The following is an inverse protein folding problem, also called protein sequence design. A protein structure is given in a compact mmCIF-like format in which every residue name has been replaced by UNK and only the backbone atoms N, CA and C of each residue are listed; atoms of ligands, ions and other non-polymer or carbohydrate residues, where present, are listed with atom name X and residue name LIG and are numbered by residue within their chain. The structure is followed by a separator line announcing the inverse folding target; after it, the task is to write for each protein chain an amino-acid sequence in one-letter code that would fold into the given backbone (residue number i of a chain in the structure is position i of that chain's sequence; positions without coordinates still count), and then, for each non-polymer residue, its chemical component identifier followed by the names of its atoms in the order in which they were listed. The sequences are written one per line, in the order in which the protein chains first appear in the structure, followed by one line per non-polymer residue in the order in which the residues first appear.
data_IF_920212525067
#
_entry.id   IF_920212525067
#
_cell.length_a   1.000
_cell.length_b   1.000
_cell.length_c   1.000
_cell.angle_alpha   90.00
_cell.angle_beta   90.00
_cell.angle_gamma   90.00
#
_symmetry.space_group_name_H-M   'P 1'
#
loop_
_entity.id
_entity.type
_entity.pdbx_description
1 polymer ?
#
# COMPACT_ATOMS: atom_id res chain seq x y z
N UNK A 1 16.20 -37.73 58.60
CA UNK A 1 16.10 -39.41 58.32
C UNK A 1 15.04 -40.15 57.09
N UNK A 2 15.64 -40.21 56.16
CA UNK A 2 15.00 -41.25 55.15
C UNK A 2 13.59 -41.95 55.42
N UNK A 3 12.81 -42.02 55.03
CA UNK A 3 12.59 -43.36 53.88
C UNK A 3 10.95 -42.74 53.16
N UNK A 4 11.50 -43.47 51.40
CA UNK A 4 10.95 -44.16 50.36
C UNK A 4 9.44 -44.94 50.62
N UNK A 5 8.54 -44.66 50.19
CA UNK A 5 8.00 -46.53 49.25
C UNK A 5 6.44 -45.60 48.45
N UNK A 6 6.43 -45.97 47.08
CA UNK A 6 6.48 -46.62 46.03
C UNK A 6 5.74 -48.13 46.26
N UNK A 7 4.66 -48.08 45.20
CA UNK A 7 4.31 -49.43 44.25
C UNK A 7 3.00 -49.14 43.72
N UNK A 8 2.99 -49.49 42.31
CA UNK A 8 3.35 -50.48 40.80
C UNK A 8 1.45 -50.96 40.76
N UNK A 9 1.68 -51.33 39.66
CA UNK A 9 0.99 -52.77 38.71
C UNK A 9 0.11 -52.15 37.76
N UNK A 10 0.07 -52.22 36.71
CA UNK A 10 0.52 -53.61 35.53
C UNK A 10 -0.42 -54.09 35.17
N UNK A 11 -0.52 -54.39 33.49
CA UNK A 11 -1.59 -55.60 32.88
C UNK A 11 -1.68 -54.61 31.41
N UNK A 12 -1.25 -54.88 30.43
CA UNK A 12 -0.52 -55.77 29.55
C UNK A 12 -1.94 -56.62 28.27
N UNK A 13 -1.69 -56.50 27.46
CA UNK A 13 -1.92 -57.81 26.23
C UNK A 13 -3.06 -58.32 25.99
N UNK A 14 -3.63 -57.92 24.45
CA UNK A 14 -4.19 -58.74 23.65
C UNK A 14 -4.19 -58.24 21.89
N UNK A 15 -3.77 -59.38 21.59
CA UNK A 15 -2.94 -59.34 20.21
C UNK A 15 -4.45 -60.03 19.39
N UNK A 16 -5.33 -59.60 18.05
CA UNK A 16 -5.14 -60.54 16.50
C UNK A 16 -6.34 -60.08 16.19
N UNK A 17 -5.89 -59.70 14.52
CA UNK A 17 -6.92 -60.31 13.64
C UNK A 17 -7.73 -59.37 12.78
N UNK A 18 -7.54 -59.07 11.56
CA UNK A 18 -8.70 -58.61 10.39
C UNK A 18 -9.54 -59.20 10.20
N UNK A 19 -10.70 -59.17 9.72
CA UNK A 19 -11.08 -59.75 8.50
C UNK A 19 -11.28 -58.33 7.17
N UNK A 20 -11.04 -58.93 6.14
CA UNK A 20 -11.02 -58.50 4.75
C UNK A 20 -12.80 -58.28 4.71
N UNK A 21 -13.16 -57.08 3.80
CA UNK A 21 -14.76 -57.09 3.34
C UNK A 21 -14.44 -56.69 1.70
N UNK A 22 -14.96 -57.17 0.91
CA UNK A 22 -14.69 -57.10 -0.48
C UNK A 22 -16.07 -56.91 -1.25
N UNK A 23 -15.97 -55.47 -2.67
CA UNK A 23 -16.76 -56.31 -3.81
C UNK A 23 -18.12 -55.15 -3.94
N UNK A 24 -19.01 -55.05 -4.47
CA UNK A 24 -18.55 -54.71 -6.29
C UNK A 24 -19.15 -53.20 -7.25
N UNK A 25 -18.99 -53.32 -8.00
CA UNK A 25 -19.45 -52.84 -9.40
C UNK A 25 -18.77 -51.31 -9.81
N UNK A 26 -18.22 -51.23 -10.52
CA UNK A 26 -18.22 -50.78 -11.79
C UNK A 26 -19.83 -50.37 -12.84
N UNK A 27 -19.18 -48.89 -13.17
CA UNK A 27 -20.36 -48.22 -13.92
C UNK A 27 -19.20 -47.03 -14.82
N UNK A 28 -19.31 -47.73 -16.25
CA UNK A 28 -19.23 -46.88 -17.30
C UNK A 28 -17.86 -45.93 -17.23
N UNK A 29 -17.21 -46.12 -18.61
CA UNK A 29 -16.64 -44.84 -18.95
C UNK A 29 -17.53 -44.14 -19.91
N UNK A 30 -17.09 -42.77 -19.91
CA UNK A 30 -18.02 -41.87 -21.04
C UNK A 30 -16.47 -42.22 -22.46
N UNK A 31 -16.80 -42.28 -23.36
CA UNK A 31 -15.73 -42.36 -24.33
C UNK A 31 -16.25 -41.23 -25.28
N UNK A 32 -15.30 -39.98 -24.46
CA UNK A 32 -15.16 -38.62 -25.49
C UNK A 32 -14.44 -39.13 -26.40
N UNK A 33 -14.30 -38.87 -27.73
CA UNK A 33 -13.31 -38.39 -29.26
C UNK A 33 -12.86 -37.50 -28.74
N UNK A 34 -11.64 -36.72 -29.38
CA UNK A 34 -10.46 -35.99 -28.80
C UNK A 34 -11.25 -34.66 -29.20
N UNK A 35 -11.96 -33.41 -28.05
CA UNK A 35 -12.24 -32.52 -28.66
C UNK A 35 -11.15 -32.02 -28.93
N UNK A 36 -10.40 -31.12 -29.80
CA UNK A 36 -9.38 -29.83 -29.65
C UNK A 36 -9.29 -28.93 -28.85
N UNK A 37 -8.75 -28.89 -27.87
CA UNK A 37 -8.49 -27.87 -26.57
C UNK A 37 -8.11 -26.69 -26.96
N UNK A 38 -8.62 -25.84 -26.77
CA UNK A 38 -8.79 -24.48 -26.59
C UNK A 38 -7.37 -24.02 -26.16
N UNK A 39 -6.37 -23.44 -25.79
CA UNK A 39 -5.71 -22.69 -24.95
C UNK A 39 -6.80 -22.03 -24.04
N UNK A 40 -6.28 -22.62 -22.69
CA UNK A 40 -6.52 -22.35 -21.42
C UNK A 40 -5.88 -21.31 -20.36
N UNK A 41 -6.29 -20.33 -20.56
CA UNK A 41 -5.12 -19.23 -19.65
C UNK A 41 -6.10 -19.32 -17.99
N UNK A 42 -5.00 -19.72 -17.21
CA UNK A 42 -5.13 -19.47 -15.46
C UNK A 42 -4.77 -18.26 -14.85
N UNK A 43 -5.96 -17.16 -14.55
CA UNK A 43 -5.72 -16.59 -13.51
C UNK A 43 -5.70 -16.74 -12.10
N UNK A 44 -4.48 -15.86 -11.56
CA UNK A 44 -4.33 -15.79 -10.08
C UNK A 44 -4.99 -14.30 -9.48
N UNK A 45 -5.88 -14.84 -8.39
CA UNK A 45 -6.50 -13.58 -7.65
C UNK A 45 -6.17 -12.30 -7.14
N UNK A 46 -6.02 -11.53 -7.48
CA UNK A 46 -6.87 -10.05 -6.63
C UNK A 46 -7.42 -9.29 -6.98
N UNK A 47 -8.25 -8.67 -6.11
CA UNK A 47 -9.43 -7.83 -6.29
C UNK A 47 -9.32 -7.06 -7.72
N UNK A 48 -10.67 -7.21 -8.64
CA UNK A 48 -10.95 -7.31 -9.70
C UNK A 48 -10.69 -5.65 -10.68
N UNK A 49 -9.69 -5.65 -10.81
CA UNK A 49 -8.57 -5.15 -12.23
C UNK A 49 -9.68 -4.69 -13.21
N UNK A 50 -10.25 -5.82 -13.51
CA UNK A 50 -10.79 -6.25 -14.71
C UNK A 50 -12.92 -6.52 -14.40
N UNK A 51 -13.57 -5.91 -15.59
CA UNK A 51 -14.99 -5.69 -15.04
C UNK A 51 -15.34 -6.05 -16.62
N UNK A 52 -15.02 -5.47 -17.59
CA UNK A 52 -15.34 -6.42 -18.86
C UNK A 52 -16.48 -7.90 -18.68
N UNK A 53 -17.51 -7.91 -19.47
CA UNK A 53 -18.35 -8.94 -19.58
C UNK A 53 -17.39 -9.83 -20.77
N UNK A 54 -16.84 -11.07 -20.44
CA UNK A 54 -16.57 -11.33 -21.69
C UNK A 54 -15.33 -11.41 -22.47
N UNK A 55 -14.25 -10.60 -22.15
CA UNK A 55 -13.26 -10.22 -22.20
C UNK A 55 -11.98 -10.89 -21.50
N UNK A 56 -11.28 -11.03 -21.91
CA UNK A 56 -9.69 -12.20 -21.36
C UNK A 56 -9.19 -11.39 -20.74
N UNK A 57 -9.18 -11.27 -19.25
CA UNK A 57 -8.29 -10.18 -18.32
C UNK A 57 -6.73 -10.26 -18.18
N UNK A 58 -6.03 -9.29 -18.91
CA UNK A 58 -4.84 -8.59 -18.92
C UNK A 58 -3.93 -9.05 -17.83
N UNK A 59 -3.75 -9.43 -17.03
CA UNK A 59 -3.34 -8.77 -15.36
C UNK A 59 -1.71 -8.14 -15.65
N UNK A 60 -0.90 -8.39 -16.69
CA UNK A 60 0.43 -7.61 -16.30
C UNK A 60 0.09 -6.88 -17.98
N UNK A 61 -0.76 -6.48 -18.26
CA UNK A 61 -1.10 -5.78 -20.05
C UNK A 61 -0.80 -6.94 -20.62
N UNK A 62 -0.54 -8.02 -20.85
CA UNK A 62 0.04 -8.44 -22.03
C UNK A 62 -0.68 -9.56 -22.48
N UNK A 63 -0.97 -9.81 -23.89
CA UNK A 63 -1.75 -10.48 -24.69
C UNK A 63 -0.99 -11.82 -25.71
N UNK A 64 -0.72 -12.90 -25.36
CA UNK A 64 -0.44 -13.47 -26.13
C UNK A 64 -1.00 -14.38 -27.18
N UNK A 65 -0.99 -14.19 -28.52
CA UNK A 65 -1.75 -15.05 -29.26
C UNK A 65 -0.28 -16.49 -30.16
N UNK A 66 -1.25 -17.60 -30.30
CA UNK A 66 -0.53 -18.79 -30.97
C UNK A 66 -1.86 -18.81 -31.77
N UNK A 67 -0.98 -18.67 -33.40
CA UNK A 67 -2.03 -19.20 -34.38
C UNK A 67 -1.62 -20.43 -35.29
N UNK A 68 -2.44 -21.60 -35.37
CA UNK A 68 -1.80 -22.61 -36.07
C UNK A 68 -3.09 -22.85 -36.99
N UNK A 69 -1.94 -22.89 -38.07
CA UNK A 69 -2.77 -23.37 -39.62
C UNK A 69 -2.58 -24.86 -39.89
N UNK A 70 -3.85 -25.60 -40.47
CA UNK A 70 -3.67 -26.99 -40.56
C UNK A 70 -3.37 -26.78 -42.42
N UNK A 71 -2.87 -27.10 -42.69
CA UNK A 71 -2.35 -27.81 -43.94
C UNK A 71 -0.96 -27.72 -44.27
N UNK A 72 -0.21 -28.52 -45.05
CA UNK A 72 1.02 -28.44 -45.81
C UNK A 72 1.21 -28.19 -47.06
N UNK A 73 2.32 -27.14 -47.90
CA UNK A 73 1.77 -26.90 -49.09
C UNK A 73 0.93 -25.73 -49.13
N UNK A 74 1.14 -24.86 -48.42
CA UNK A 74 0.30 -23.56 -48.18
C UNK A 74 1.26 -22.60 -47.71
N UNK A 75 1.56 -21.44 -48.23
CA UNK A 75 1.74 -20.25 -47.83
C UNK A 75 0.78 -19.37 -47.29
N UNK A 76 0.89 -18.68 -46.12
CA UNK A 76 0.32 -17.88 -45.41
C UNK A 76 0.63 -16.22 -45.08
N UNK A 77 -0.26 -15.58 -45.00
CA UNK A 77 0.12 -14.07 -44.82
C UNK A 77 -1.01 -13.79 -44.00
N UNK A 78 -0.76 -13.67 -42.73
CA UNK A 78 -1.80 -12.87 -41.73
C UNK A 78 -1.35 -11.09 -41.29
N UNK A 79 -2.81 -10.32 -41.01
CA UNK A 79 -2.80 -9.53 -40.34
C UNK A 79 -3.21 -9.18 -38.97
N UNK A 80 -2.40 -9.02 -37.47
CA UNK A 80 -2.24 -9.58 -36.54
C UNK A 80 -3.23 -7.68 -36.45
N UNK A 81 -4.13 -7.39 -35.92
CA UNK A 81 -4.48 -6.03 -35.25
C UNK A 81 -4.86 -6.20 -34.08
N UNK A 82 -4.47 -5.35 -32.65
CA UNK A 82 -3.99 -5.38 -31.13
C UNK A 82 -5.52 -4.44 -30.94
N UNK A 83 -6.19 -4.11 -31.66
CA UNK A 83 -7.44 -3.32 -31.18
C UNK A 83 -6.97 -2.28 -30.82
N UNK A 84 -5.77 -1.37 -30.35
CA UNK A 84 -4.95 -0.06 -29.95
C UNK A 84 -4.48 0.80 -31.05
N UNK A 85 -4.54 0.34 -32.22
CA UNK A 85 -4.70 1.13 -33.12
C UNK A 85 -2.89 0.22 -33.45
N UNK A 86 -2.43 -0.61 -33.26
CA UNK A 86 -1.01 -1.23 -33.42
C UNK A 86 -1.47 -2.13 -34.62
N UNK A 87 -0.39 -2.73 -35.17
CA UNK A 87 -1.04 -3.77 -36.25
C UNK A 87 0.12 -4.77 -36.98
N UNK A 88 0.42 -5.98 -36.72
CA UNK A 88 1.60 -6.60 -37.44
C UNK A 88 1.15 -7.38 -38.70
N UNK A 89 1.72 -7.53 -39.25
CA UNK A 89 1.90 -8.70 -40.72
C UNK A 89 3.03 -9.69 -40.54
N UNK A 90 2.52 -11.08 -40.48
CA UNK A 90 2.72 -12.28 -40.29
C UNK A 90 2.62 -12.92 -41.46
N UNK A 91 4.28 -13.12 -41.72
CA UNK A 91 4.40 -14.55 -42.93
C UNK A 91 4.94 -15.49 -42.39
N UNK A 92 4.49 -16.71 -42.21
CA UNK A 92 4.35 -17.89 -41.95
C UNK A 92 4.43 -19.22 -43.06
N UNK A 93 4.81 -20.23 -42.59
CA UNK A 93 4.88 -21.68 -43.36
C UNK A 93 3.87 -22.50 -42.66
N UNK A 94 3.90 -23.55 -42.55
CA UNK A 94 3.02 -24.75 -42.12
C UNK A 94 2.93 -24.67 -40.49
N UNK A 95 3.86 -23.94 -39.77
CA UNK A 95 3.74 -24.36 -38.74
C UNK A 95 2.79 -23.01 -37.77
N UNK A 96 2.74 -22.30 -38.47
CA UNK A 96 1.65 -21.25 -37.66
C UNK A 96 2.74 -20.12 -37.35
N UNK A 97 2.28 -19.30 -36.18
CA UNK A 97 3.16 -18.41 -35.50
C UNK A 97 2.66 -18.07 -34.25
N UNK A 98 3.46 -17.27 -32.89
CA UNK A 98 3.28 -16.58 -32.00
C UNK A 98 3.65 -15.13 -31.78
N UNK A 99 2.83 -14.58 -31.45
CA UNK A 99 3.28 -13.32 -31.08
C UNK A 99 2.27 -12.57 -29.86
N UNK A 100 3.43 -12.00 -29.44
CA UNK A 100 2.79 -11.08 -28.32
C UNK A 100 2.69 -9.60 -27.98
N UNK A 101 2.12 -9.15 -27.44
CA UNK A 101 1.80 -7.39 -27.26
C UNK A 101 1.44 -6.84 -25.90
N UNK A 102 1.95 -5.71 -25.61
CA UNK A 102 1.89 -4.93 -24.40
C UNK A 102 1.28 -3.71 -24.51
N UNK A 103 -0.69 -3.80 -23.85
CA UNK A 103 -1.09 -2.64 -23.80
C UNK A 103 -0.54 -1.52 -23.02
N UNK A 104 0.13 -0.21 -23.50
CA UNK A 104 0.32 0.87 -22.91
C UNK A 104 -0.74 1.23 -21.81
N UNK A 105 -2.01 1.37 -22.45
CA UNK A 105 -3.45 2.02 -21.82
C UNK A 105 -4.02 0.97 -21.27
N UNK A 106 -5.27 1.24 -19.97
CA UNK A 106 -6.15 0.25 -19.43
C UNK A 106 -7.27 0.68 -20.59
N UNK A 107 -8.05 -0.78 -20.78
CA UNK A 107 -9.00 -0.57 -21.94
C UNK A 107 -9.33 -1.74 -22.11
N UNK A 108 -10.36 -2.27 -23.08
CA UNK A 108 -11.06 -2.90 -23.83
C UNK A 108 -10.77 -3.02 -24.80
N UNK A 109 -9.93 -4.12 -25.68
CA UNK A 109 -9.82 -3.72 -27.09
C UNK A 109 -10.12 -5.16 -27.43
N UNK A 110 -10.32 -4.80 -28.62
CA UNK A 110 -10.75 -5.90 -29.98
C UNK A 110 -9.90 -6.64 -30.53
N UNK A 111 -9.26 -7.51 -30.16
CA UNK A 111 -8.04 -8.35 -31.38
C UNK A 111 -8.65 -8.66 -31.83
N UNK A 112 -7.73 -9.23 -33.23
CA UNK A 112 -8.16 -9.86 -34.67
C UNK A 112 -7.05 -10.01 -35.21
N UNK A 113 -7.37 -11.34 -35.54
CA UNK A 113 -6.64 -11.95 -36.59
C UNK A 113 -7.08 -12.09 -38.21
N UNK A 114 -6.45 -11.67 -39.25
CA UNK A 114 -7.50 -11.83 -40.74
C UNK A 114 -5.74 -12.26 -41.58
N UNK A 115 -6.38 -12.91 -42.47
CA UNK A 115 -5.35 -13.49 -43.10
C UNK A 115 -6.01 -14.34 -44.49
N UNK A 116 -4.58 -14.96 -45.40
CA UNK A 116 -5.13 -15.64 -46.20
C UNK A 116 -3.60 -16.96 -46.84
N UNK A 117 -3.97 -17.74 -47.15
CA UNK A 117 -3.06 -18.82 -47.68
C UNK A 117 -2.93 -19.27 -49.28
N UNK A 118 -2.25 -19.16 -49.79
CA UNK A 118 -2.20 -19.66 -51.18
C UNK A 118 -1.22 -20.66 -51.11
N UNK A 119 -1.69 -21.89 -52.36
CA UNK A 119 -0.89 -23.35 -52.80
C UNK A 119 0.23 -23.26 -52.95
N UNK A 120 1.17 -23.66 -52.32
CA UNK A 120 2.34 -23.39 -52.56
C UNK A 120 2.72 -24.51 -54.31
N UNK A 121 1.76 -25.48 -54.56
CA UNK A 121 2.24 -26.81 -55.25
C UNK A 121 0.31 -26.57 -55.51
N UNK A 122 0.22 -27.20 -57.48
CA UNK A 122 -1.07 -27.42 -57.83
C UNK A 122 -1.70 -28.63 -57.16
N UNK A 123 -0.80 -29.69 -56.61
CA UNK A 123 -1.65 -30.65 -55.85
C UNK A 123 -2.33 -30.12 -54.29
N UNK A 124 -2.41 -28.86 -54.37
CA UNK A 124 -2.65 -28.35 -52.66
C UNK A 124 -4.13 -27.53 -53.56
N UNK A 125 -5.19 -28.00 -53.43
CA UNK A 125 -6.39 -27.29 -54.38
C UNK A 125 -7.39 -25.88 -53.39
N UNK A 126 -6.67 -25.87 -52.25
CA UNK A 126 -7.28 -24.93 -51.78
C UNK A 126 -6.47 -24.42 -50.25
N UNK A 127 -6.66 -23.03 -49.70
CA UNK A 127 -5.85 -22.67 -48.58
C UNK A 127 -7.11 -22.10 -47.73
N UNK A 128 -8.05 -22.88 -46.47
CA UNK A 128 -8.56 -22.15 -45.88
C UNK A 128 -7.99 -21.11 -44.35
N UNK A 129 -8.13 -19.94 -44.53
CA UNK A 129 -7.71 -19.37 -43.65
C UNK A 129 -8.94 -19.39 -42.67
N UNK A 130 -8.57 -19.42 -40.87
CA UNK A 130 -9.83 -19.23 -39.86
C UNK A 130 -9.53 -17.92 -39.05
N UNK A 131 -9.91 -17.06 -39.12
CA UNK A 131 -10.14 -15.89 -38.55
C UNK A 131 -10.16 -15.61 -37.16
N UNK A 132 -9.34 -14.84 -36.37
CA UNK A 132 -9.81 -14.92 -35.40
C UNK A 132 -9.91 -13.32 -34.50
N UNK A 133 -10.74 -13.67 -33.41
CA UNK A 133 -10.98 -12.04 -32.59
C UNK A 133 -11.48 -13.02 -31.33
N UNK A 134 -10.77 -11.92 -30.92
CA UNK A 134 -11.01 -12.14 -28.75
C UNK A 134 -11.63 -10.72 -28.30
N UNK A 135 -12.06 -10.24 -27.06
CA UNK A 135 -11.67 -8.73 -26.72
C UNK A 135 -10.70 -9.58 -25.14
N UNK A 136 -10.26 -8.29 -24.55
CA UNK A 136 -9.17 -8.21 -24.16
C UNK A 136 -9.00 -7.20 -22.73
N UNK A 137 -9.18 -7.08 -22.16
CA UNK A 137 -9.00 -6.06 -21.23
C UNK A 137 -7.85 -5.95 -20.71
N UNK A 138 -7.50 -4.94 -20.55
CA UNK A 138 -5.79 -4.08 -20.25
C UNK A 138 -6.65 -3.55 -18.79
N UNK A 139 -5.94 -4.16 -17.33
CA UNK A 139 -6.95 -3.60 -16.05
C UNK A 139 -6.03 -2.02 -15.88
N UNK A 140 -6.78 -1.27 -14.77
CA UNK A 140 -6.47 -0.10 -14.44
C UNK A 140 -4.89 -0.30 -13.73
N UNK A 141 -4.78 0.59 -13.44
CA UNK A 141 -3.23 0.57 -12.12
C UNK A 141 -4.39 1.37 -10.90
N UNK A 142 -3.85 0.59 -9.88
CA UNK A 142 -4.65 1.00 -8.65
C UNK A 142 -3.65 1.82 -7.61
N UNK A 143 -3.33 2.66 -7.23
CA UNK A 143 -2.58 3.64 -6.65
C UNK A 143 -2.69 4.29 -5.03
N UNK A 144 -2.15 3.80 -3.95
CA UNK A 144 -2.31 4.38 -3.19
C UNK A 144 -1.15 4.98 -2.03
N UNK A 145 -1.63 6.01 -2.00
CA UNK A 145 -0.93 7.26 -1.63
C UNK A 145 -1.07 7.50 -0.01
N UNK A 146 -0.03 6.74 0.88
CA UNK A 146 -0.26 7.34 1.95
C UNK A 146 0.75 7.86 2.73
N UNK A 147 0.45 9.17 3.90
CA UNK A 147 1.35 10.40 4.29
C UNK A 147 1.29 9.80 6.12
N UNK A 148 2.02 9.59 6.51
CA UNK A 148 2.81 9.82 8.07
C UNK A 148 3.30 10.97 8.71
N UNK A 149 2.78 11.64 9.87
CA UNK A 149 3.53 12.76 10.77
C UNK A 149 3.87 11.79 12.30
N UNK A 150 5.09 12.12 12.61
CA UNK A 150 5.40 11.31 14.02
C UNK A 150 6.62 12.45 14.55
N UNK A 151 6.81 12.27 15.59
CA UNK A 151 8.16 12.76 16.42
C UNK A 151 9.18 12.04 16.33
N UNK A 152 10.11 12.28 15.92
CA UNK A 152 11.54 11.52 15.96
C UNK A 152 12.13 11.22 17.34
N UNK A 153 11.72 12.13 18.48
CA UNK A 153 12.51 11.83 19.59
C UNK A 153 11.32 11.10 20.80
N UNK A 154 11.84 10.59 21.62
CA UNK A 154 11.39 9.58 22.49
C UNK A 154 10.50 10.79 23.56
N UNK A 155 10.98 12.17 23.58
CA UNK A 155 9.64 13.15 24.34
C UNK A 155 10.20 14.63 23.53
N UNK A 156 8.66 15.52 23.75
CA UNK A 156 8.30 16.69 23.52
C UNK A 156 8.52 17.61 24.57
N UNK A 157 8.71 19.36 24.66
CA UNK A 157 8.78 19.55 25.89
C UNK A 157 6.93 19.31 25.69
N UNK A 158 6.50 19.78 26.77
CA UNK A 158 5.24 20.70 27.23
C UNK A 158 4.94 22.34 26.96
N UNK A 159 3.77 22.77 26.50
CA UNK A 159 3.27 23.87 26.22
C UNK A 159 3.03 24.57 27.66
N UNK A 160 2.58 23.72 28.26
CA UNK A 160 2.17 24.27 29.91
C UNK A 160 3.10 24.43 30.92
N UNK A 161 4.15 23.52 30.76
CA UNK A 161 5.35 23.45 31.15
C UNK A 161 6.92 23.06 30.89
N UNK A 162 6.96 24.24 29.87
CA UNK A 162 8.40 24.33 29.19
C UNK A 162 9.39 24.39 29.85
N UNK A 163 9.82 24.67 31.36
CA UNK A 163 10.82 25.12 32.24
C UNK A 163 10.77 23.68 33.36
N UNK A 164 11.26 23.30 34.03
CA UNK A 164 10.55 22.86 35.18
C UNK A 164 10.89 24.07 36.30
N UNK A 165 9.45 23.93 36.97
CA UNK A 165 9.20 24.83 37.83
C UNK A 165 9.39 24.10 39.39
N UNK A 166 9.90 24.80 39.84
CA UNK A 166 9.71 24.96 41.80
C UNK A 166 8.60 25.62 41.91
N UNK A 167 7.17 24.64 42.67
CA UNK A 167 6.64 25.95 43.27
C UNK A 167 6.22 26.06 44.62
N UNK A 168 6.21 26.70 45.44
CA UNK A 168 6.21 27.04 46.92
C UNK A 168 4.70 27.10 47.13
N UNK A 169 3.59 27.19 46.06
CA UNK A 169 2.18 27.21 46.34
C UNK A 169 1.03 26.20 45.16
N UNK A 170 0.45 25.53 46.65
CA UNK A 170 -0.90 24.95 46.38
C UNK A 170 -1.81 24.70 45.52
N UNK A 171 -1.10 24.76 43.65
CA UNK A 171 -1.90 24.92 42.55
C UNK A 171 -1.52 24.94 41.37
N UNK A 172 -0.94 23.25 41.14
CA UNK A 172 -1.61 22.87 39.55
C UNK A 172 -1.03 21.67 39.40
N UNK A 173 -1.99 20.63 39.29
CA UNK A 173 -1.90 18.85 38.79
C UNK A 173 -3.39 18.99 38.24
N UNK A 174 -3.00 19.02 36.71
CA UNK A 174 -4.40 18.50 36.35
C UNK A 174 -3.67 17.08 35.94
N UNK A 175 -4.67 16.34 36.18
CA UNK A 175 -4.44 14.18 36.03
C UNK A 175 -4.37 13.80 36.85
N UNK A 176 -2.91 14.01 37.88
CA UNK A 176 -2.38 13.18 38.83
C UNK A 176 -3.01 13.42 40.31
N UNK A 177 -3.53 14.41 40.14
CA UNK A 177 -4.04 14.53 41.88
C UNK A 177 -3.14 15.57 42.42
N UNK A 178 -4.13 16.41 43.65
CA UNK A 178 -3.21 17.67 44.52
C UNK A 178 -2.01 16.60 45.30
N UNK A 179 -0.96 17.90 45.55
CA UNK A 179 0.55 17.51 45.95
C UNK A 179 0.56 18.40 46.88
N UNK A 180 0.44 18.81 48.13
CA UNK A 180 0.48 19.81 49.07
C UNK A 180 2.25 19.74 49.43
N UNK A 181 2.81 19.06 49.33
CA UNK A 181 4.14 18.79 49.56
C UNK A 181 5.24 18.59 48.43
N UNK A 182 4.27 19.16 47.32
CA UNK A 182 5.45 19.52 45.89
C UNK A 182 6.30 20.31 45.63
N UNK A 183 7.27 19.96 45.24
CA UNK A 183 8.74 20.83 45.60
C UNK A 183 9.48 20.95 44.29
N UNK A 184 8.87 19.84 43.15
CA UNK A 184 9.35 19.72 42.12
C UNK A 184 8.34 19.37 41.16
N UNK A 185 7.80 20.02 39.65
CA UNK A 185 7.13 19.09 38.59
C UNK A 185 7.75 19.30 37.08
N UNK A 186 8.01 18.36 36.45
CA UNK A 186 8.54 18.33 35.18
C UNK A 186 7.44 17.52 34.66
N UNK A 187 7.11 17.83 33.07
CA UNK A 187 5.93 17.17 32.16
C UNK A 187 6.80 17.21 30.85
N UNK A 188 6.29 16.39 29.80
CA UNK A 188 7.11 16.17 28.53
C UNK A 188 5.33 15.64 27.87
N UNK A 189 5.31 14.91 27.34
CA UNK A 189 4.59 14.81 25.48
C UNK A 189 5.47 13.73 25.37
N UNK A 190 5.02 12.43 25.18
CA UNK A 190 5.45 11.17 24.73
C UNK A 190 5.72 11.35 23.12
N UNK A 191 6.87 11.35 22.53
CA UNK A 191 7.10 11.35 20.96
C UNK A 191 7.14 9.43 20.43
N UNK A 192 8.07 9.95 19.10
CA UNK A 192 7.81 8.43 18.38
C UNK A 192 9.16 7.54 18.65
N UNK A 193 10.10 8.14 19.12
CA UNK A 193 11.26 7.88 18.74
C UNK A 193 11.93 6.79 17.67
N UNK A 194 11.61 7.11 16.47
CA UNK A 194 11.99 7.08 15.69
C UNK A 194 12.36 8.27 14.22
N UNK A 195 12.99 7.82 13.55
CA UNK A 195 13.60 8.50 12.26
C UNK A 195 13.12 8.33 10.73
N UNK A 196 13.17 7.07 10.52
CA UNK A 196 12.93 6.66 9.23
C UNK A 196 10.67 6.65 9.10
N UNK A 197 10.27 6.11 8.32
CA UNK A 197 8.65 6.20 8.44
C UNK A 197 8.26 4.87 8.61
N UNK A 198 8.84 3.86 9.10
CA UNK A 198 8.27 2.97 9.95
C UNK A 198 8.41 3.25 11.57
N UNK A 199 7.49 3.07 12.04
CA UNK A 199 6.70 3.34 13.45
C UNK A 199 5.48 3.62 13.89
N UNK A 200 5.44 4.20 15.13
CA UNK A 200 4.18 4.70 15.40
C UNK A 200 4.06 6.21 14.71
N UNK A 201 2.91 6.90 14.94
CA UNK A 201 2.71 8.18 14.64
C UNK A 201 1.67 9.09 15.28
N UNK A 202 1.66 10.48 15.09
CA UNK A 202 0.71 11.07 15.31
C UNK A 202 -0.79 11.07 14.27
N UNK A 203 -0.71 10.70 13.20
CA UNK A 203 -1.83 10.98 12.28
C UNK A 203 -1.25 10.73 11.29
N UNK A 204 -1.96 9.43 10.28
CA UNK A 204 -1.82 9.04 9.08
C UNK A 204 -3.43 9.84 8.70
N UNK A 205 -2.85 9.52 7.28
CA UNK A 205 -3.72 9.55 5.88
C UNK A 205 -3.72 9.32 4.70
N UNK A 206 -4.58 8.77 3.74
CA UNK A 206 -4.41 8.21 2.59
C UNK A 206 -5.14 8.75 1.76
N UNK A 207 -4.97 8.43 0.01
CA UNK A 207 -5.86 8.06 -0.71
C UNK A 207 -5.43 7.05 -1.71
N UNK A 208 -6.86 6.41 -1.96
CA UNK A 208 -6.41 5.47 -2.71
C UNK A 208 -7.27 5.72 -4.30
N UNK A 209 -6.82 5.83 -5.52
CA UNK A 209 -7.20 5.72 -7.09
C UNK A 209 -7.27 4.90 -7.66
N UNK A 210 -7.63 4.94 -8.97
CA UNK A 210 -7.47 4.46 -10.16
C UNK A 210 -7.00 4.86 -11.39
N UNK A 211 -6.04 4.66 -12.39
CA UNK A 211 -5.12 5.29 -13.03
C UNK A 211 -5.75 4.59 -14.50
N UNK A 212 -6.25 5.18 -15.61
CA UNK A 212 -6.12 4.31 -16.91
C UNK A 212 -4.94 4.60 -18.10
N UNK A 213 -4.22 5.28 -17.78
CA UNK A 213 -3.36 6.29 -18.66
C UNK A 213 -4.21 7.11 -19.36
N UNK A 214 -5.44 8.21 -18.93
CA UNK A 214 -5.91 9.36 -19.04
C UNK A 214 -6.11 10.19 -17.91
N UNK A 215 -6.96 9.22 -17.08
CA UNK A 215 -7.60 9.85 -15.99
C UNK A 215 -7.49 9.23 -14.73
N UNK A 216 -7.45 9.77 -13.83
CA UNK A 216 -7.86 9.20 -12.15
C UNK A 216 -9.43 9.36 -12.21
N UNK A 217 -9.74 7.76 -11.51
CA UNK A 217 -11.31 7.37 -10.85
C UNK A 217 -11.18 6.47 -9.48
N UNK A 218 -12.34 6.32 -9.36
CA UNK A 218 -12.59 6.04 -7.97
C UNK A 218 -11.97 6.60 -6.53
N UNK A 219 -11.36 7.38 -6.81
CA UNK A 219 -10.59 8.22 -5.43
C UNK A 219 -11.37 8.42 -4.53
N UNK A 220 -10.87 7.65 -3.32
CA UNK A 220 -11.18 7.49 -1.91
C UNK A 220 -10.24 7.73 -0.78
N UNK A 221 -10.67 8.32 0.40
CA UNK A 221 -9.88 8.64 1.26
C UNK A 221 -9.29 7.46 2.26
N UNK A 222 -8.33 6.97 2.33
CA UNK A 222 -8.31 5.99 3.59
C UNK A 222 -7.36 6.51 5.04
N UNK A 223 -8.47 6.64 5.72
CA UNK A 223 -8.15 7.24 6.94
C UNK A 223 -8.44 8.73 6.84
N UNK A 224 -8.09 9.99 7.66
CA UNK A 224 -7.14 10.02 8.59
C UNK A 224 -6.99 9.08 9.93
N UNK A 225 -6.37 8.60 10.42
CA UNK A 225 -6.45 7.84 11.83
C UNK A 225 -5.30 8.58 12.47
N UNK A 226 -5.88 9.36 14.03
CA UNK A 226 -5.20 9.89 15.08
C UNK A 226 -4.32 9.20 15.65
N UNK A 227 -3.52 8.90 16.20
CA UNK A 227 -2.17 8.55 16.86
C UNK A 227 -2.65 8.77 18.58
N UNK A 228 -1.87 8.57 19.29
CA UNK A 228 -2.27 8.67 20.61
C UNK A 228 -1.69 9.48 21.46
N UNK A 229 -2.11 10.52 22.29
CA UNK A 229 -1.24 11.50 22.62
C UNK A 229 -0.75 11.31 24.31
N UNK A 230 0.04 11.35 24.02
CA UNK A 230 0.19 10.81 25.92
C UNK A 230 1.16 12.15 26.89
N UNK A 231 0.65 12.09 27.46
CA UNK A 231 1.15 13.73 28.62
C UNK A 231 1.79 12.98 29.97
N UNK A 232 2.84 13.23 29.95
CA UNK A 232 3.90 12.83 31.21
C UNK A 232 4.32 13.37 32.13
N UNK A 233 4.10 13.36 33.52
CA UNK A 233 4.73 14.06 34.50
C UNK A 233 5.34 13.28 35.65
N UNK A 234 6.62 14.18 36.22
CA UNK A 234 7.51 13.90 37.25
C UNK A 234 7.37 14.67 38.25
N UNK A 235 7.13 14.08 39.65
CA UNK A 235 6.74 14.97 40.56
C UNK A 235 7.63 14.99 41.77
N UNK A 236 8.23 15.73 42.34
CA UNK A 236 9.32 15.19 43.53
C UNK A 236 8.50 15.58 44.97
N UNK A 237 8.41 15.52 45.60
CA UNK A 237 7.59 15.85 46.77
C UNK A 237 8.43 16.14 47.87
N UNK A 238 8.25 17.19 49.23
CA UNK A 238 9.36 16.97 50.10
C UNK A 238 8.97 16.12 50.80
N UNK A 239 10.35 15.54 51.69
CA UNK A 239 10.57 14.45 52.27
C UNK A 239 10.95 12.44 51.31
N UNK A 240 10.10 13.22 49.94
CA UNK A 240 10.04 12.18 49.06
C UNK A 240 11.19 12.54 47.76
N UNK A 241 12.25 11.59 47.80
CA UNK A 241 13.19 12.21 46.77
C UNK A 241 12.99 11.60 45.51
N UNK A 242 12.33 10.24 45.41
CA UNK A 242 12.10 9.60 44.57
C UNK A 242 10.99 10.40 43.70
N UNK A 243 11.27 10.62 42.28
CA UNK A 243 10.52 11.40 41.70
C UNK A 243 8.99 10.26 41.47
N UNK A 244 7.73 10.75 41.46
CA UNK A 244 6.11 9.81 41.23
C UNK A 244 5.82 10.28 40.00
N UNK A 245 5.70 9.12 39.22
CA UNK A 245 5.34 8.93 37.78
C UNK A 245 3.68 9.29 37.20
N UNK A 246 3.32 9.89 36.69
CA UNK A 246 1.70 9.92 36.53
C UNK A 246 1.19 10.10 35.24
N UNK A 247 0.50 9.28 34.10
CA UNK A 247 0.46 9.94 32.87
C UNK A 247 -0.90 10.35 32.73
N UNK A 248 -1.56 10.78 31.20
CA UNK A 248 -2.51 10.85 30.56
C UNK A 248 -2.38 10.46 29.11
N UNK A 249 -3.61 9.87 28.61
CA UNK A 249 -3.11 9.36 27.05
C UNK A 249 -4.65 9.66 26.64
N UNK A 250 -5.06 10.32 25.33
CA UNK A 250 -5.64 10.80 24.49
C UNK A 250 -5.73 10.20 22.98
N UNK A 251 -7.26 10.37 22.43
CA UNK A 251 -7.04 9.96 21.13
C UNK A 251 -6.91 10.73 20.55
N UNK A 252 -6.10 11.17 18.82
CA UNK A 252 -5.99 12.22 18.54
C UNK A 252 -7.10 12.55 17.62
N UNK A 253 -7.69 13.43 17.38
CA UNK A 253 -8.55 13.34 16.56
C UNK A 253 -8.54 14.08 15.34
N UNK A 254 -8.36 13.04 14.04
CA UNK A 254 -8.02 13.33 12.81
C UNK A 254 -9.07 13.79 11.90
N UNK A 255 -9.21 14.87 10.77
CA UNK A 255 -10.15 15.19 9.67
C UNK A 255 -9.31 14.79 8.49
N UNK A 256 -10.32 14.74 7.65
CA UNK A 256 -9.26 14.76 6.66
C UNK A 256 -10.01 14.42 4.96
N UNK A 257 -10.00 14.80 3.95
CA UNK A 257 -10.76 14.59 2.37
C UNK A 257 -9.99 14.32 1.37
N UNK A 258 -10.42 13.92 0.55
CA UNK A 258 -9.61 13.27 -0.90
C UNK A 258 -10.36 14.19 -1.92
N UNK A 259 -10.07 14.69 -2.93
CA UNK A 259 -10.46 14.35 -4.34
C UNK A 259 -9.98 14.25 -5.55
N UNK A 260 -10.40 13.68 -7.04
CA UNK A 260 -9.27 13.94 -7.74
C UNK A 260 -10.18 14.01 -9.11
N UNK A 261 -9.58 14.64 -10.22
CA UNK A 261 -10.38 14.74 -11.31
C UNK A 261 -8.97 14.70 -12.38
N UNK A 262 -9.54 14.36 -13.90
CA UNK A 262 -8.26 14.13 -15.13
C UNK A 262 -7.11 13.57 -14.24
N UNK A 263 -5.69 14.15 -14.62
CA UNK A 263 -4.85 13.65 -14.03
C UNK A 263 -4.27 14.40 -12.26
N UNK A 264 -5.21 14.90 -11.63
CA UNK A 264 -5.00 14.86 -10.38
C UNK A 264 -5.73 14.58 -9.33
N UNK A 265 -5.16 14.00 -8.29
CA UNK A 265 -5.54 14.01 -6.95
C UNK A 265 -5.32 15.10 -5.88
N UNK A 266 -5.98 15.03 -4.94
CA UNK A 266 -5.57 16.17 -3.60
C UNK A 266 -5.70 15.36 -2.38
N UNK A 267 -5.38 15.35 -1.93
CA UNK A 267 -5.18 14.73 -0.10
C UNK A 267 -5.26 16.03 0.48
N UNK A 268 -6.06 15.48 2.14
CA UNK A 268 -5.96 17.18 2.90
C UNK A 268 -5.81 16.29 4.32
N UNK A 269 -5.22 16.69 5.06
CA UNK A 269 -5.73 16.06 6.60
C UNK A 269 -4.85 16.92 7.84
N UNK A 270 -5.51 17.03 8.60
CA UNK A 270 -4.80 17.68 10.22
C UNK A 270 -5.43 16.77 11.54
N UNK A 271 -5.08 17.25 12.60
CA UNK A 271 -4.48 16.64 13.27
C UNK A 271 -4.07 17.69 14.61
N UNK A 272 -4.82 17.68 15.47
CA UNK A 272 -5.09 18.33 16.89
C UNK A 272 -4.73 17.73 17.79
N UNK A 273 -3.19 18.40 19.28
CA UNK A 273 -3.02 17.51 20.25
C UNK A 273 -4.58 17.57 21.06
N UNK A 274 -5.03 16.96 21.87
CA UNK A 274 -6.44 17.03 22.43
C UNK A 274 -5.85 17.15 23.68
N UNK A 275 -4.84 16.80 24.27
CA UNK A 275 -4.31 16.79 25.93
C UNK A 275 -3.78 19.04 25.93
N UNK A 276 -3.55 19.61 24.64
CA UNK A 276 -3.40 21.03 25.26
C UNK A 276 -4.98 21.63 24.09
N UNK A 277 -5.36 23.01 24.61
CA UNK A 277 -6.23 23.89 24.41
C UNK A 277 -5.86 25.12 24.42
N UNK A 278 -5.90 26.04 23.51
CA UNK A 278 -6.36 25.61 22.21
C UNK A 278 -4.58 25.02 21.57
N UNK A 279 -4.38 23.55 20.42
CA UNK A 279 -3.44 23.33 19.97
C UNK A 279 -3.62 24.07 18.30
N UNK A 280 -2.29 24.33 18.01
CA UNK A 280 -2.23 24.16 16.63
C UNK A 280 -2.17 22.85 16.18
N UNK A 281 -2.67 22.66 14.90
CA UNK A 281 -2.93 21.49 13.99
C UNK A 281 -1.95 20.82 13.14
N UNK A 282 -1.29 19.97 13.30
CA UNK A 282 -0.68 19.23 11.71
C UNK A 282 -1.51 19.22 11.20
N UNK A 283 -0.92 20.03 9.77
CA UNK A 283 -1.75 20.53 8.73
C UNK A 283 -1.27 20.15 7.19
N UNK A 284 -1.53 19.34 6.61
CA UNK A 284 -0.91 18.56 5.59
C UNK A 284 -2.12 18.07 4.08
N UNK A 285 -1.48 19.03 3.16
CA UNK A 285 -2.07 18.70 1.80
C UNK A 285 -1.20 18.52 0.76
N UNK A 286 -1.37 17.37 0.10
CA UNK A 286 -0.50 16.60 -1.22
C UNK A 286 -1.49 16.88 -2.25
N UNK A 287 -1.26 17.39 -3.12
CA UNK A 287 -1.22 17.60 -5.05
C UNK A 287 -0.75 16.77 -5.92
N UNK A 288 -1.27 15.67 -5.95
CA UNK A 288 -0.38 14.78 -7.28
C UNK A 288 -1.09 14.88 -8.49
N UNK A 289 0.32 15.25 -9.47
CA UNK A 289 -0.50 14.85 -11.07
C UNK A 289 0.34 13.25 -11.35
N UNK A 290 -0.87 12.69 -11.91
CA UNK A 290 -0.20 11.27 -12.31
C UNK A 290 -0.44 11.37 -13.73
N UNK A 291 1.10 10.47 -14.07
CA UNK A 291 1.11 10.55 -15.79
C UNK A 291 1.48 9.00 -15.81
N UNK A 292 2.37 8.23 -17.42
CA UNK A 292 2.30 7.40 -17.88
C UNK A 292 3.78 6.96 -16.83
N UNK A 293 4.74 7.80 -16.92
CA UNK A 293 6.18 7.42 -16.25
C UNK A 293 6.15 7.61 -15.22
N UNK A 294 5.69 8.52 -14.68
CA UNK A 294 5.98 9.52 -13.73
C UNK A 294 4.42 9.80 -12.75
N UNK A 295 4.79 10.22 -11.32
CA UNK A 295 4.04 10.50 -10.59
C UNK A 295 4.86 11.96 -9.89
N UNK A 296 4.40 12.99 -9.94
CA UNK A 296 4.54 14.53 -9.44
C UNK A 296 3.70 14.72 -8.27
N UNK A 297 4.53 14.89 -7.52
CA UNK A 297 3.65 15.21 -5.76
C UNK A 297 3.93 16.31 -4.93
N UNK A 298 3.33 17.28 -5.04
CA UNK A 298 3.44 19.08 -4.44
C UNK A 298 3.02 18.85 -3.58
N UNK A 299 3.42 18.56 -1.96
CA UNK A 299 3.45 18.94 -0.72
C UNK A 299 3.07 20.15 0.07
N UNK A 300 1.94 20.77 0.59
CA UNK A 300 2.37 22.25 1.32
C UNK A 300 2.04 20.88 2.80
N UNK A 301 2.96 21.40 3.71
CA UNK A 301 3.01 20.91 5.04
C UNK A 301 3.22 21.53 6.12
N UNK A 302 2.79 21.25 7.17
CA UNK A 302 3.38 21.83 8.00
C UNK A 302 5.44 21.04 8.46
N UNK A 303 6.44 22.40 9.37
CA UNK A 303 8.02 21.97 9.30
C UNK A 303 8.05 21.47 10.05
N UNK A 304 6.82 20.66 11.51
CA UNK A 304 7.07 19.98 12.63
C UNK A 304 5.92 19.05 12.37
N UNK A 305 5.97 17.94 12.87
CA UNK A 305 7.13 17.02 13.41
C UNK A 305 7.43 16.41 11.76
N UNK A 306 8.12 14.91 12.12
CA UNK A 306 8.29 14.18 10.97
C UNK A 306 7.60 13.96 10.08
N UNK A 307 7.62 14.02 8.71
CA UNK A 307 6.19 13.69 8.01
C UNK A 307 7.41 12.92 6.34
N UNK A 308 6.14 12.40 6.43
CA UNK A 308 7.13 10.79 4.91
C UNK A 308 5.64 10.74 4.40
N UNK A 309 5.64 9.92 3.01
CA UNK A 309 4.88 9.13 2.36
C UNK A 309 5.43 8.07 1.74
N UNK A 310 4.16 7.29 1.88
CA UNK A 310 4.38 5.64 0.76
C UNK A 310 3.69 5.92 -0.28
N UNK A 311 4.07 5.44 -1.66
CA UNK A 311 2.99 5.07 -2.86
C UNK A 311 3.53 3.86 -3.16
N UNK A 312 2.45 3.48 -3.72
CA UNK A 312 2.43 1.75 -4.09
C UNK A 312 1.59 2.11 -5.09
N UNK A 313 1.63 0.83 -6.29
CA UNK A 313 0.65 0.68 -7.40
C UNK A 313 0.85 -0.96 -7.74
N UNK A 314 -0.19 -1.30 -7.94
CA UNK A 314 -1.06 -2.38 -7.73
C UNK A 314 -0.56 -3.30 -6.46
N UNK A 315 -0.04 -2.71 -5.31
CA UNK A 315 0.29 -3.43 -4.54
C UNK A 315 1.70 -3.06 -4.00
N UNK A 316 2.55 -2.76 -5.30
CA UNK A 316 4.03 -2.68 -4.90
C UNK A 316 4.41 -1.43 -4.88
N UNK A 317 5.42 -1.22 -4.28
CA UNK A 317 5.89 -0.36 -3.13
C UNK A 317 6.82 0.65 -4.41
N UNK A 318 6.41 1.74 -4.61
CA UNK A 318 7.41 2.63 -5.85
C UNK A 318 7.87 3.36 -4.96
N UNK A 319 7.69 4.05 -4.05
CA UNK A 319 8.75 5.04 -3.38
C UNK A 319 8.04 5.12 -1.74
N UNK A 320 9.04 5.50 -0.97
CA UNK A 320 8.90 5.48 0.77
C UNK A 320 10.03 6.64 0.93
N UNK A 321 9.61 7.71 1.28
CA UNK A 321 10.37 8.99 1.40
C UNK A 321 9.81 9.89 2.91
N UNK A 322 10.95 10.04 4.21
CA UNK A 322 10.72 11.43 4.67
C UNK A 322 10.95 12.43 4.13
N UNK A 323 10.04 13.71 4.13
CA UNK A 323 10.43 15.08 2.83
C UNK A 323 10.54 15.93 4.19
N UNK A 324 9.43 16.01 5.38
CA UNK A 324 10.43 16.79 6.77
C UNK A 324 10.60 15.74 7.67
N UNK A 325 11.99 16.28 7.84
CA UNK A 325 13.13 15.59 9.23
C UNK A 325 13.39 17.03 10.23
N UNK A 326 12.30 16.80 11.23
CA UNK A 326 12.69 17.30 12.37
C UNK A 326 13.45 16.49 13.56
N UNK A 327 14.16 15.61 13.04
CA UNK A 327 15.04 15.02 14.48
C UNK A 327 16.33 15.52 14.64
N UNK A 328 16.71 16.46 13.94
CA UNK A 328 18.04 17.36 14.35
C UNK A 328 17.28 18.99 15.56
N UNK A 329 15.98 19.06 15.25
CA UNK A 329 15.26 19.79 16.23
C UNK A 329 15.40 19.89 17.23
N UNK A 330 15.75 21.35 18.35
CA UNK A 330 15.51 20.74 20.05
C UNK A 330 13.81 20.16 19.76
N UNK A 331 13.59 19.27 20.48
CA UNK A 331 12.32 19.13 21.73
C UNK A 331 11.89 19.41 22.41
N UNK A 332 13.10 19.69 23.59
CA UNK A 332 12.41 20.10 24.85
C UNK A 332 12.93 21.43 25.42
N UNK A 333 12.82 21.63 26.40
CA UNK A 333 13.07 22.63 27.26
C UNK A 333 12.57 24.29 26.28
N UNK A 334 12.73 25.10 26.34
CA UNK A 334 12.57 26.71 25.69
C UNK A 334 12.67 26.72 24.32
N UNK A 335 14.19 26.10 24.00
CA UNK A 335 14.16 26.41 22.78
C UNK A 335 13.28 25.20 21.72
N UNK A 336 12.79 23.89 22.38
CA UNK A 336 11.65 22.65 21.68
C UNK A 336 10.53 24.03 22.12
N UNK A 337 9.96 24.68 22.76
CA UNK A 337 9.09 25.23 22.73
C UNK A 337 8.73 26.24 21.23
N UNK A 338 9.74 26.99 21.28
CA UNK A 338 10.09 27.96 20.38
C UNK A 338 9.56 27.03 18.55
N UNK A 339 10.38 25.84 18.77
CA UNK A 339 10.74 25.28 17.59
C UNK A 339 9.40 24.26 17.65
N UNK A 340 8.58 23.67 18.25
CA UNK A 340 7.05 22.92 18.44
C UNK A 340 6.31 23.91 17.45
N UNK A 341 6.68 25.28 18.29
CA UNK A 341 5.18 26.32 18.12
C UNK A 341 5.69 26.86 16.87
N UNK A 342 6.59 27.53 16.28
CA UNK A 342 7.30 27.40 14.95
C UNK A 342 6.99 26.74 13.72
N UNK A 343 6.83 25.47 14.23
CA UNK A 343 6.79 24.38 12.95
C UNK A 343 5.84 24.28 12.65
N UNK A 344 4.97 24.44 13.40
CA UNK A 344 3.57 23.88 13.37
C UNK A 344 2.63 24.76 12.58
N UNK A 345 3.36 26.36 12.94
CA UNK A 345 2.64 27.35 12.42
C UNK A 345 3.32 27.87 11.08
N UNK A 346 4.80 27.35 10.61
CA UNK A 346 5.20 27.45 8.94
C UNK A 346 4.90 26.78 8.43
N UNK A 347 4.75 26.78 7.22
CA UNK A 347 4.48 25.36 5.98
C UNK A 347 5.71 25.96 4.72
N UNK A 348 5.72 24.34 4.74
CA UNK A 348 7.19 23.74 3.85
C UNK A 348 6.13 23.70 2.22
N UNK A 349 6.87 24.19 1.32
CA UNK A 349 6.26 23.04 0.22
C UNK A 349 7.78 22.61 -0.38
N UNK A 350 7.59 20.83 -1.19
CA UNK A 350 8.29 19.93 -1.21
C UNK A 350 7.50 19.14 -2.23
N UNK A 351 8.25 19.32 -3.70
CA UNK A 351 7.90 18.46 -4.81
C UNK A 351 8.84 17.29 -4.99
N UNK A 352 8.40 16.07 -5.22
CA UNK A 352 8.65 15.55 -5.44
C UNK A 352 7.99 14.30 -6.47
N UNK A 353 9.31 14.23 -7.42
CA UNK A 353 8.51 13.36 -9.01
C UNK A 353 8.94 11.75 -8.91
N UNK A 354 8.51 10.99 -9.24
CA UNK A 354 8.59 9.27 -8.51
C UNK A 354 8.33 8.69 -10.01
N UNK A 355 9.41 8.08 -10.53
CA UNK A 355 9.32 7.17 -11.32
C UNK A 355 8.27 5.97 -11.38
N UNK A 356 7.67 5.73 -12.21
CA UNK A 356 6.51 4.21 -12.52
C UNK A 356 7.16 3.22 -12.58
N UNK A 357 8.10 2.40 -12.91
CA UNK A 357 8.62 1.56 -13.82
C UNK A 357 9.55 0.85 -12.45
N UNK A 358 10.27 1.69 -11.45
CA UNK A 358 11.12 1.20 -10.60
C UNK A 358 11.03 2.04 -9.29
N UNK A 359 10.84 0.98 -8.73
CA UNK A 359 11.08 1.23 -7.34
C UNK A 359 12.13 1.90 -6.58
N UNK A 360 11.81 2.20 -5.30
CA UNK A 360 13.50 3.40 -4.73
C UNK A 360 12.90 2.89 -3.84
N UNK A 361 14.73 2.81 -3.46
CA UNK A 361 15.17 3.14 -1.92
C UNK A 361 14.38 3.94 -1.06
N UNK A 362 14.16 3.90 0.45
CA UNK A 362 13.72 4.49 1.00
C UNK A 362 14.38 5.93 1.46
N UNK A 363 13.98 6.97 1.28
CA UNK A 363 15.21 8.30 0.98
C UNK A 363 14.61 9.20 2.34
N UNK A 364 15.59 9.80 3.10
CA UNK A 364 15.50 10.57 3.94
C UNK A 364 15.81 11.94 4.17
N UNK A 365 15.09 13.06 3.96
CA UNK A 365 15.18 14.43 3.43
C UNK A 365 16.86 14.64 4.61
N UNK A 366 17.46 15.55 4.14
CA UNK A 366 18.40 16.12 5.61
C UNK A 366 17.05 17.11 6.57
N UNK A 367 18.23 16.92 8.09
CA UNK A 367 17.52 17.81 8.94
C UNK A 367 17.27 19.20 8.13
N UNK A 368 15.77 19.66 8.51
CA UNK A 368 15.00 20.85 8.06
C UNK A 368 15.03 21.40 9.03
#
# INVERSE_FOLDING_TARGET
MAFTRASIAAGICGVLVSPVFAVPAAAAEPSAGPAAAGPAARAAVNAAACTAPGAICLQDRTFAITYTVSGTGCAWTSRVDWGDGTTENVSYGSEGFTRSHEYAKAGVYQVSVTGSGTPTSPSVPSCTFNPYTAQVEAPKDHFLLEMKSWIPTDKVVDPYHVVPYSISTRDLVDDCGKFPDLVKQESYFQGDAHIGYEGSHRVTGGVEFDWDGQAVTNVRPVGPAGGVTTRHWLITRRGNPTPQHCQRSEADTATGSASGSGTNVTLSYRAADPLIFPAPSINNTVSATIGDDNVSLNFRVTEYPNQGFTLTRNGTRLDRRVYVNAACRPSTGPQGFVTLTAGLLQFRRVVVNIPTDTPTPETIAPCS
#
